data_IF_730288054384
#
_entry.id   IF_730288054384
#
_cell.length_a   1.000
_cell.length_b   1.000
_cell.length_c   1.000
_cell.angle_alpha   90.00
_cell.angle_beta   90.00
_cell.angle_gamma   90.00
#
_symmetry.space_group_name_H-M   'P 1'
#
loop_
_entity.id
_entity.type
_entity.pdbx_description
1 polymer ?
#
# COMPACT_ATOMS: atom_id res chain seq x y z
N UNK A 1 -9.95 14.74 -19.76
CA UNK A 1 -8.32 14.54 -19.52
C UNK A 1 -8.15 13.37 -18.27
N UNK A 2 -7.58 12.55 -17.89
CA UNK A 2 -7.27 12.18 -16.57
C UNK A 2 -6.22 12.81 -16.35
N UNK A 3 -6.77 12.79 -14.97
CA UNK A 3 -5.39 14.08 -14.31
C UNK A 3 -4.56 13.19 -12.76
N UNK A 4 -3.66 13.06 -12.61
CA UNK A 4 -2.50 12.20 -12.21
C UNK A 4 -1.77 12.90 -11.26
N UNK A 5 -2.30 13.19 -10.03
CA UNK A 5 -1.11 13.51 -9.11
C UNK A 5 -0.07 12.47 -8.29
N UNK A 6 1.20 13.41 -8.65
CA UNK A 6 2.67 12.58 -8.42
C UNK A 6 3.48 13.24 -7.34
N UNK A 7 3.34 12.11 -6.82
CA UNK A 7 4.29 12.70 -5.16
C UNK A 7 5.35 11.97 -4.87
N UNK A 8 6.32 12.56 -5.70
CA UNK A 8 7.75 11.20 -5.21
C UNK A 8 7.83 11.23 -3.42
N UNK A 9 7.47 12.77 -3.02
CA UNK A 9 7.98 12.63 -1.31
C UNK A 9 9.60 12.19 -1.07
N UNK A 10 9.54 11.62 0.08
CA UNK A 10 11.46 11.60 0.43
C UNK A 10 12.38 10.61 -0.05
N UNK A 11 13.12 10.36 0.06
CA UNK A 11 14.16 9.06 0.19
C UNK A 11 14.35 8.35 -1.49
N UNK A 12 14.33 7.26 -1.20
CA UNK A 12 14.06 6.74 -2.66
C UNK A 12 12.94 6.63 -3.31
N UNK A 13 11.86 7.53 -2.74
CA UNK A 13 10.63 7.95 -3.33
C UNK A 13 10.95 8.79 -4.48
N UNK A 14 12.20 9.71 -4.74
CA UNK A 14 12.64 10.48 -5.76
C UNK A 14 13.08 10.04 -6.71
N UNK A 15 13.46 8.48 -6.59
CA UNK A 15 14.37 7.52 -7.57
C UNK A 15 13.45 6.57 -8.18
N UNK A 16 12.01 5.93 -7.40
CA UNK A 16 11.42 5.23 -7.98
C UNK A 16 10.02 5.84 -8.56
N UNK A 17 9.73 6.93 -8.17
CA UNK A 17 8.42 7.41 -8.79
C UNK A 17 8.80 8.16 -10.30
N UNK A 18 9.93 8.30 -10.55
CA UNK A 18 10.28 8.96 -11.30
C UNK A 18 9.97 7.62 -12.77
N UNK A 19 10.56 7.32 -12.58
CA UNK A 19 10.52 5.19 -13.19
C UNK A 19 9.30 4.90 -13.04
N UNK A 20 8.69 4.66 -12.28
CA UNK A 20 7.19 4.44 -12.81
C UNK A 20 6.44 5.23 -13.16
N UNK A 21 6.35 6.51 -13.77
CA UNK A 21 5.40 7.90 -14.06
C UNK A 21 5.93 7.78 -14.94
N UNK A 22 7.02 7.57 -15.84
CA UNK A 22 7.95 7.10 -17.26
C UNK A 22 7.32 6.04 -17.86
N UNK A 23 6.99 4.88 -17.18
CA UNK A 23 6.22 3.49 -17.80
C UNK A 23 4.69 4.12 -18.22
N UNK A 24 4.14 4.91 -16.89
CA UNK A 24 3.27 5.22 -17.42
C UNK A 24 2.76 6.08 -18.03
N UNK A 25 3.21 7.08 -18.22
CA UNK A 25 3.16 8.79 -19.03
C UNK A 25 3.65 8.02 -20.84
N UNK A 26 4.80 6.77 -20.57
CA UNK A 26 4.86 6.47 -22.38
C UNK A 26 3.79 5.40 -22.79
N UNK A 27 3.06 4.76 -21.80
CA UNK A 27 1.91 3.94 -22.36
C UNK A 27 0.73 5.25 -22.32
N UNK A 28 0.47 6.25 -21.56
CA UNK A 28 -0.60 7.20 -22.01
C UNK A 28 -0.61 8.42 -22.11
N UNK A 29 0.51 9.06 -23.29
CA UNK A 29 1.08 10.49 -23.00
C UNK A 29 -0.38 11.45 -23.28
N UNK A 30 -2.02 10.99 -23.05
CA UNK A 30 -3.17 11.72 -23.01
C UNK A 30 -2.94 12.22 -21.71
N UNK A 31 -2.47 11.62 -20.63
CA UNK A 31 -2.80 11.89 -19.17
C UNK A 31 -1.95 13.20 -18.79
N UNK A 32 -2.58 13.98 -18.26
CA UNK A 32 -2.17 14.79 -17.61
C UNK A 32 -1.34 15.03 -16.21
N UNK A 33 -0.23 15.14 -15.88
CA UNK A 33 0.47 15.06 -14.50
C UNK A 33 0.53 16.58 -14.07
N UNK A 34 0.64 15.95 -12.26
CA UNK A 34 1.01 17.57 -11.48
C UNK A 34 1.48 17.22 -10.62
N UNK A 35 2.69 18.09 -9.99
CA UNK A 35 3.35 17.31 -8.92
C UNK A 35 2.74 18.14 -7.72
N UNK A 36 3.27 17.20 -6.08
CA UNK A 36 2.70 18.02 -5.13
C UNK A 36 4.03 17.27 -4.46
N UNK A 37 4.65 18.59 -4.27
CA UNK A 37 5.69 18.32 -2.76
C UNK A 37 5.38 18.10 -1.65
N UNK A 38 5.32 17.15 -0.87
CA UNK A 38 5.05 17.15 0.38
C UNK A 38 5.95 16.38 1.09
N UNK A 39 6.30 15.91 2.64
CA UNK A 39 7.13 15.06 2.99
C UNK A 39 8.11 16.07 4.34
N UNK A 40 9.13 15.06 4.80
CA UNK A 40 9.89 15.83 5.72
C UNK A 40 11.21 16.52 5.27
N UNK A 41 11.48 16.41 4.11
CA UNK A 41 12.52 17.19 3.10
C UNK A 41 11.87 18.96 2.94
N UNK A 42 10.03 18.83 2.92
CA UNK A 42 10.17 20.14 2.86
C UNK A 42 9.71 20.90 4.60
N UNK A 43 8.91 19.63 5.27
CA UNK A 43 8.76 20.38 6.20
C UNK A 43 10.91 21.09 7.46
N UNK A 44 11.81 20.12 6.60
CA UNK A 44 13.05 20.74 7.32
C UNK A 44 13.48 21.90 6.51
N UNK A 45 12.95 22.43 5.50
CA UNK A 45 13.03 23.72 5.03
C UNK A 45 11.95 24.61 5.56
N UNK A 46 10.56 24.54 5.75
CA UNK A 46 9.81 25.47 5.97
C UNK A 46 8.83 25.26 7.34
N UNK A 47 9.01 24.53 8.15
CA UNK A 47 8.21 23.98 9.32
C UNK A 47 6.71 23.03 8.83
N UNK A 48 6.38 23.36 7.16
CA UNK A 48 5.18 22.46 7.06
C UNK A 48 5.47 21.44 6.39
N UNK A 49 5.21 19.96 6.63
CA UNK A 49 5.05 18.88 5.56
C UNK A 49 4.39 18.65 4.44
N UNK A 50 2.64 18.70 4.79
CA UNK A 50 1.54 18.69 3.68
C UNK A 50 0.42 20.39 4.17
N UNK A 51 0.57 21.41 3.57
CA UNK A 51 -0.55 22.20 3.86
C UNK A 51 -2.07 21.76 3.21
N UNK A 52 -2.85 22.56 3.49
CA UNK A 52 -4.19 22.39 3.08
C UNK A 52 -4.69 22.41 1.70
N UNK A 53 -3.30 23.22 1.13
CA UNK A 53 -3.44 23.74 -0.52
C UNK A 53 -3.37 22.01 -1.07
N UNK A 54 -2.16 21.59 -0.38
CA UNK A 54 -1.26 20.21 -0.70
C UNK A 54 -2.63 19.25 -0.66
N UNK A 55 -3.33 19.17 0.09
CA UNK A 55 -4.84 18.22 0.03
C UNK A 55 -5.94 18.57 -0.87
N UNK A 56 -6.02 19.91 -1.17
CA UNK A 56 -6.81 20.62 -2.20
C UNK A 56 -6.67 20.00 -3.62
N UNK A 57 -4.83 20.25 -3.96
CA UNK A 57 -4.22 19.65 -4.86
C UNK A 57 -4.66 18.40 -4.96
N UNK A 58 -4.58 17.61 -4.29
CA UNK A 58 -4.46 15.75 -4.50
C UNK A 58 -6.27 15.95 -4.11
N UNK A 59 -7.03 16.52 -3.79
CA UNK A 59 -8.51 16.35 -3.97
C UNK A 59 -8.92 16.46 -5.37
N UNK A 60 -8.06 17.60 -6.63
CA UNK A 60 -8.61 17.58 -7.63
C UNK A 60 -7.87 16.70 -8.79
N UNK A 61 -7.11 15.37 -8.39
CA UNK A 61 -6.50 14.39 -9.36
C UNK A 61 -7.92 13.63 -9.16
N UNK A 62 -7.72 12.72 -10.31
CA UNK A 62 -8.59 11.21 -10.53
C UNK A 62 -8.08 10.25 -10.24
N UNK A 63 -6.51 9.92 -9.97
CA UNK A 63 -5.62 9.41 -9.21
C UNK A 63 -4.65 10.19 -8.75
N UNK A 64 -3.89 9.02 -7.27
CA UNK A 64 -2.48 10.03 -6.86
C UNK A 64 -1.68 8.93 -6.63
N UNK A 65 -0.40 9.07 -7.59
CA UNK A 65 0.77 8.06 -7.66
C UNK A 65 1.75 8.70 -6.47
N UNK A 66 1.89 7.60 -5.56
CA UNK A 66 2.69 8.50 -4.52
C UNK A 66 3.83 7.16 -3.78
N UNK A 67 5.63 7.97 -3.71
CA UNK A 67 6.59 7.20 -2.92
C UNK A 67 6.25 6.96 -2.09
N UNK A 68 7.41 7.63 -0.97
CA UNK A 68 7.30 7.46 0.41
C UNK A 68 7.96 8.70 1.19
N UNK A 69 7.72 8.60 2.59
CA UNK A 69 7.28 9.97 3.16
C UNK A 69 8.12 9.37 4.44
N UNK A 70 9.03 10.01 4.95
CA UNK A 70 10.01 10.16 6.00
C UNK A 70 9.23 10.64 7.18
N UNK A 71 8.43 9.88 8.32
CA UNK A 71 8.27 9.89 9.62
C UNK A 71 8.84 10.32 10.57
N UNK A 72 9.62 11.33 10.93
CA UNK A 72 10.49 11.73 12.34
C UNK A 72 9.58 11.98 13.46
N UNK A 73 10.60 10.56 14.15
CA UNK A 73 10.04 10.67 15.55
C UNK A 73 9.87 12.05 16.36
N UNK A 74 9.39 13.22 15.53
CA UNK A 74 9.40 14.28 15.91
C UNK A 74 7.61 15.35 16.47
N UNK A 75 7.54 15.77 17.91
CA UNK A 75 6.46 15.58 18.32
C UNK A 75 5.37 16.96 17.57
N UNK A 76 6.44 17.38 16.73
CA UNK A 76 6.09 19.14 15.97
C UNK A 76 5.61 18.21 14.78
N UNK A 77 6.10 17.20 14.38
CA UNK A 77 5.62 16.41 13.19
C UNK A 77 4.57 15.48 12.96
N UNK A 78 3.62 16.44 11.34
CA UNK A 78 2.50 15.28 11.50
C UNK A 78 2.79 14.22 10.76
N UNK A 79 2.36 12.98 10.84
CA UNK A 79 2.93 11.95 9.24
C UNK A 79 1.97 12.62 8.25
N UNK A 80 2.70 12.81 7.34
CA UNK A 80 1.22 13.37 5.65
C UNK A 80 0.77 11.83 5.36
N UNK A 81 1.50 11.04 5.35
CA UNK A 81 0.75 10.13 5.09
C UNK A 81 -0.94 9.52 5.71
N UNK A 82 -0.81 9.61 7.17
CA UNK A 82 -1.62 9.35 7.53
C UNK A 82 -2.93 11.01 7.73
N UNK A 83 -2.44 12.33 7.71
CA UNK A 83 -2.90 13.03 7.34
C UNK A 83 -3.69 13.03 5.75
N UNK A 84 -3.30 12.44 4.60
CA UNK A 84 -3.74 12.52 3.21
C UNK A 84 -4.29 11.27 3.26
N UNK A 85 -4.63 9.94 3.97
CA UNK A 85 -5.45 8.86 3.84
C UNK A 85 -6.47 9.79 4.96
N UNK A 86 -6.65 10.14 6.24
CA UNK A 86 -7.66 10.66 6.83
C UNK A 86 -8.20 11.69 5.76
N UNK A 87 -7.69 12.75 5.22
CA UNK A 87 -8.49 14.13 4.43
C UNK A 87 -8.99 13.53 3.35
N UNK A 88 -8.46 11.99 2.95
CA UNK A 88 -8.95 11.34 1.55
C UNK A 88 -10.52 10.82 1.74
N UNK A 89 -10.07 10.07 2.65
CA UNK A 89 -11.46 8.85 3.40
C UNK A 89 -10.96 8.05 2.28
N UNK A 90 -9.89 7.47 2.79
CA UNK A 90 -8.80 6.09 2.15
C UNK A 90 -8.92 4.98 2.83
N UNK A 91 -10.07 4.30 3.52
CA UNK A 91 -10.43 3.59 4.28
C UNK A 91 -9.66 1.88 4.07
N UNK A 92 -9.78 1.71 2.96
CA UNK A 92 -9.17 0.43 3.03
C UNK A 92 -7.77 0.68 2.06
N UNK A 93 -6.77 0.16 2.97
CA UNK A 93 -5.17 -0.17 1.89
C UNK A 93 -5.40 -1.50 1.67
N UNK A 94 -5.03 -1.92 0.28
CA UNK A 94 -5.07 -3.44 -0.30
C UNK A 94 -3.66 -3.91 -0.85
N UNK A 95 -3.57 -4.94 -0.08
CA UNK A 95 -1.87 -4.85 -0.87
C UNK A 95 -1.34 -6.27 -0.99
N UNK A 96 -1.85 -6.79 -2.32
CA UNK A 96 -1.49 -7.82 -3.28
C UNK A 96 0.23 -8.69 -2.63
N UNK A 97 0.35 -9.70 -2.78
CA UNK A 97 1.33 -10.42 -2.38
C UNK A 97 1.14 -11.76 -3.19
N UNK A 98 1.79 -11.77 -4.44
CA UNK A 98 2.01 -12.44 -5.32
C UNK A 98 3.32 -13.67 -5.99
N UNK A 99 3.18 -15.00 -6.01
CA UNK A 99 4.29 -16.02 -6.58
C UNK A 99 3.46 -16.68 -7.12
N UNK A 100 4.29 -17.30 -7.65
CA UNK A 100 3.75 -18.99 -8.32
C UNK A 100 2.75 -19.82 -8.22
N UNK A 101 2.89 -19.42 -7.40
CA UNK A 101 1.75 -20.71 -6.43
C UNK A 101 0.77 -19.99 -5.31
N UNK A 102 0.93 -18.49 -5.26
CA UNK A 102 -0.46 -18.36 -4.19
C UNK A 102 -0.30 -16.47 -4.82
N UNK A 103 -1.75 -16.29 -4.98
CA UNK A 103 -2.41 -14.88 -5.17
C UNK A 103 -2.89 -13.76 -4.03
N UNK A 104 -2.37 -13.17 -3.43
CA UNK A 104 -3.14 -12.90 -1.71
C UNK A 104 -3.36 -11.61 -1.59
N UNK A 105 -4.47 -10.84 -1.29
CA UNK A 105 -4.80 -9.76 -1.52
C UNK A 105 -5.07 -9.45 0.66
N UNK A 106 -3.97 -8.74 1.08
CA UNK A 106 -4.20 -8.19 2.16
C UNK A 106 -5.19 -6.91 2.11
N UNK A 107 -5.93 -6.95 3.13
CA UNK A 107 -7.11 -6.07 2.78
C UNK A 107 -7.20 -5.29 4.60
N UNK A 108 -6.37 -4.42 4.83
CA UNK A 108 -5.82 -2.96 5.97
C UNK A 108 -7.18 -2.36 5.84
N UNK A 109 -7.51 -1.81 7.15
CA UNK A 109 -8.52 -1.17 7.17
C UNK A 109 -7.39 0.38 8.11
N UNK A 110 -7.63 1.33 7.28
CA UNK A 110 -6.74 2.37 7.07
C UNK A 110 -6.91 3.18 7.74
N UNK A 111 -7.87 3.48 8.74
CA UNK A 111 -8.29 4.77 8.98
C UNK A 111 -8.43 4.80 10.62
N UNK A 112 -8.35 3.95 11.08
CA UNK A 112 -8.53 4.11 12.63
C UNK A 112 -7.37 2.59 13.92
N UNK A 113 -8.18 2.01 14.49
CA UNK A 113 -7.13 1.07 15.47
C UNK A 113 -5.94 1.96 15.76
N UNK A 114 -4.79 1.71 16.16
CA UNK A 114 -3.50 2.33 16.80
C UNK A 114 -3.30 3.39 16.47
N UNK A 115 -3.42 3.83 15.08
CA UNK A 115 -2.83 5.24 14.51
C UNK A 115 -4.17 5.97 14.72
N UNK A 116 -5.40 5.84 15.88
CA UNK A 116 -6.52 6.96 16.05
C UNK A 116 -5.63 8.62 16.32
N UNK A 117 -4.13 8.26 16.54
CA UNK A 117 -4.09 9.83 17.30
C UNK A 117 -4.46 9.98 18.80
N UNK A 118 -4.90 9.05 19.19
CA UNK A 118 -5.29 9.46 20.80
C UNK A 118 -3.97 8.62 21.34
N UNK A 119 -3.04 9.50 22.23
CA UNK A 119 -1.94 9.51 22.68
C UNK A 119 -1.74 10.37 23.65
N UNK A 120 -1.49 10.11 25.03
CA UNK A 120 -0.33 11.13 25.94
C UNK A 120 0.62 10.08 26.76
N UNK A 121 1.46 11.10 27.07
CA UNK A 121 2.81 10.83 27.77
C UNK A 121 2.45 11.68 29.61
N UNK A 122 2.70 10.83 30.22
CA UNK A 122 2.86 10.83 31.98
C UNK A 122 4.45 10.82 32.14
N UNK A 123 5.03 11.14 33.61
CA UNK A 123 5.99 11.02 33.75
C UNK A 123 7.10 9.52 33.54
N UNK A 124 6.02 8.61 33.92
CA UNK A 124 6.25 7.13 33.93
C UNK A 124 5.29 6.38 33.30
N UNK A 125 4.54 6.73 32.57
CA UNK A 125 3.43 6.04 31.66
C UNK A 125 3.25 6.71 30.08
N UNK A 126 3.35 5.87 28.86
CA UNK A 126 2.44 6.75 27.97
C UNK A 126 1.31 5.62 27.52
N UNK A 127 0.46 6.29 26.90
CA UNK A 127 -1.20 5.45 26.77
C UNK A 127 -1.33 5.86 25.25
N UNK A 128 -1.33 4.39 24.39
CA UNK A 128 -2.17 4.94 22.90
C UNK A 128 -3.14 4.11 23.31
N UNK A 129 -4.66 4.59 22.70
CA UNK A 129 -5.81 4.36 22.48
C UNK A 129 -6.21 3.92 21.15
N UNK A 130 -6.23 2.13 21.18
CA UNK A 130 -6.80 1.63 19.97
C UNK A 130 -8.61 1.84 20.37
N UNK A 131 -8.93 2.23 18.69
CA UNK A 131 -10.19 2.68 18.23
C UNK A 131 -10.04 1.45 17.37
N UNK A 132 -11.60 1.04 17.66
CA UNK A 132 -12.26 0.73 16.13
C UNK A 132 -14.13 0.50 16.68
N UNK A 133 -14.47 1.02 15.31
CA UNK A 133 -16.12 0.95 15.34
C UNK A 133 -16.49 0.49 14.33
N UNK A 134 -18.00 0.58 14.44
CA UNK A 134 -18.54 -0.42 13.66
C UNK A 134 -18.71 -0.28 12.19
N UNK A 135 -18.76 0.89 12.15
CA UNK A 135 -18.79 1.69 10.49
C UNK A 135 -17.58 1.57 9.76
N UNK A 136 -16.33 2.04 10.68
CA UNK A 136 -15.15 1.01 10.49
C UNK A 136 -14.94 -0.40 9.81
N UNK A 137 -15.23 -0.94 10.43
CA UNK A 137 -14.94 -2.55 10.65
C UNK A 137 -16.24 -2.93 9.20
N UNK A 138 -17.39 -2.35 9.26
CA UNK A 138 -18.42 -2.48 8.19
C UNK A 138 -18.18 -2.46 6.98
N UNK A 139 -17.47 -1.21 6.16
CA UNK A 139 -17.02 -0.93 5.24
C UNK A 139 -15.59 -1.59 4.85
N UNK A 140 -14.59 -1.72 5.36
CA UNK A 140 -13.51 -2.29 5.36
C UNK A 140 -13.63 -4.03 4.91
N UNK A 141 -15.16 -4.54 5.49
CA UNK A 141 -15.57 -5.85 5.68
C UNK A 141 -16.19 -5.99 4.16
N UNK A 142 -16.85 -5.04 4.01
CA UNK A 142 -17.45 -4.79 2.06
C UNK A 142 -16.16 -4.89 1.26
N UNK A 143 -14.96 -4.38 1.46
CA UNK A 143 -13.92 -4.20 0.72
C UNK A 143 -13.37 -5.37 0.44
N UNK A 144 -13.60 -6.13 1.73
CA UNK A 144 -12.14 -7.80 1.62
C UNK A 144 -13.51 -8.60 1.22
N UNK A 145 -15.04 -8.30 1.19
CA UNK A 145 -16.18 -9.43 0.73
C UNK A 145 -16.04 -9.22 -0.94
N UNK A 146 -15.97 -8.16 -1.33
CA UNK A 146 -16.15 -8.14 -2.79
C UNK A 146 -14.99 -8.99 -3.57
N UNK A 147 -13.78 -7.93 -2.83
CA UNK A 147 -12.47 -9.01 -3.59
C UNK A 147 -12.83 -10.72 -3.40
N UNK A 148 -13.33 -11.07 -2.33
CA UNK A 148 -13.33 -12.38 -1.87
C UNK A 148 -14.13 -13.40 -3.28
N UNK A 149 -15.33 -12.08 -3.24
CA UNK A 149 -16.45 -13.04 -4.30
C UNK A 149 -15.99 -13.01 -5.53
N UNK A 150 -14.78 -11.92 -6.05
CA UNK A 150 -14.91 -11.46 -7.33
C UNK A 150 -13.31 -12.58 -7.89
N UNK A 151 -12.98 -12.90 -6.71
CA UNK A 151 -11.92 -13.96 -6.64
C UNK A 151 -12.33 -15.74 -6.65
N UNK A 152 -13.47 -15.84 -6.22
CA UNK A 152 -13.99 -16.96 -5.77
C UNK A 152 -13.00 -17.54 -4.40
N UNK A 153 -12.77 -16.89 -3.14
CA UNK A 153 -12.02 -17.19 -2.72
C UNK A 153 -12.40 -17.39 -1.01
N UNK A 154 -11.99 -18.23 -0.14
CA UNK A 154 -12.13 -17.96 1.20
C UNK A 154 -11.63 -15.92 1.46
N UNK A 155 -12.30 -15.45 2.49
CA UNK A 155 -12.27 -14.20 3.06
C UNK A 155 -11.70 -14.94 4.86
N UNK A 156 -10.45 -14.92 4.93
CA UNK A 156 -9.39 -15.11 6.58
C UNK A 156 -9.78 -13.80 7.52
N UNK A 157 -10.42 -13.68 8.46
CA UNK A 157 -10.63 -12.66 9.13
C UNK A 157 -9.46 -12.85 10.49
N UNK A 158 -8.82 -11.97 10.34
CA UNK A 158 -7.00 -11.89 11.08
C UNK A 158 -7.67 -10.84 12.27
N UNK A 159 -7.20 -11.43 13.47
CA UNK A 159 -7.73 -10.51 14.62
C UNK A 159 -7.09 -10.88 15.65
N UNK A 160 -7.06 -10.32 17.25
CA UNK A 160 -6.15 -10.99 18.27
C UNK A 160 -7.86 -10.72 19.43
N UNK A 161 -8.76 -11.58 19.43
CA UNK A 161 -9.84 -11.42 19.70
C UNK A 161 -9.95 -12.10 21.03
N UNK A 162 -8.64 -12.95 21.54
CA UNK A 162 -8.79 -13.67 22.91
C UNK A 162 -8.19 -12.83 23.71
N UNK A 163 -7.58 -11.68 23.50
CA UNK A 163 -6.78 -11.05 24.39
C UNK A 163 -7.36 -9.31 23.82
N UNK A 164 -7.81 -9.34 23.01
CA UNK A 164 -8.00 -7.62 22.92
C UNK A 164 -9.80 -7.26 22.86
N UNK A 165 -10.20 -6.31 23.29
CA UNK A 165 -11.84 -6.62 23.13
C UNK A 165 -12.14 -5.87 22.00
N UNK A 166 -11.21 -4.95 21.51
CA UNK A 166 -12.07 -4.24 20.18
C UNK A 166 -11.92 -5.27 18.71
N UNK A 167 -10.91 -6.20 19.16
CA UNK A 167 -11.12 -6.94 17.91
C UNK A 167 -12.12 -7.87 18.36
N UNK A 168 -12.85 -8.26 19.36
CA UNK A 168 -14.20 -9.03 19.44
C UNK A 168 -15.12 -8.22 18.51
N UNK A 169 -15.42 -6.92 18.55
CA UNK A 169 -16.12 -6.00 17.99
C UNK A 169 -15.93 -6.37 16.08
N UNK A 170 -14.72 -6.18 16.41
CA UNK A 170 -14.07 -6.10 14.43
C UNK A 170 -14.85 -7.99 13.81
N UNK A 171 -14.41 -8.64 14.25
CA UNK A 171 -14.19 -9.68 13.84
C UNK A 171 -16.05 -10.31 13.66
N UNK A 172 -16.63 -9.70 14.41
CA UNK A 172 -18.22 -9.75 14.83
C UNK A 172 -18.83 -9.32 13.70
N UNK A 173 -18.29 -7.73 13.64
CA UNK A 173 -19.04 -7.33 11.95
C UNK A 173 -18.07 -8.06 10.76
N UNK A 174 -17.63 -8.57 10.61
CA UNK A 174 -16.54 -8.62 9.83
C UNK A 174 -17.37 -10.12 9.37
N UNK A 175 -17.56 -11.18 10.65
CA UNK A 175 -18.21 -12.32 10.54
C UNK A 175 -19.53 -12.83 10.13
N UNK A 176 -20.32 -10.77 10.33
CA UNK A 176 -21.46 -11.12 10.47
C UNK A 176 -22.14 -10.40 8.85
N UNK A 177 -20.96 -9.73 8.09
CA UNK A 177 -21.16 -8.88 7.34
C UNK A 177 -20.99 -10.13 5.93
N UNK A 178 -19.78 -11.10 6.10
CA UNK A 178 -19.06 -12.19 5.21
C UNK A 178 -21.08 -13.02 5.29
N UNK A 179 -21.33 -13.05 6.41
CA UNK A 179 -22.59 -14.74 6.25
C UNK A 179 -23.77 -13.74 5.62
N UNK A 180 -23.73 -12.70 6.15
CA UNK A 180 -24.79 -11.63 5.37
C UNK A 180 -24.72 -11.46 3.56
N UNK A 181 -23.52 -11.93 3.38
CA UNK A 181 -22.75 -11.55 1.65
C UNK A 181 -23.19 -12.87 1.31
N UNK A 182 -22.97 -14.38 1.94
CA UNK A 182 -22.67 -15.22 1.70
C UNK A 182 -21.29 -16.07 0.90
N UNK A 183 -20.72 -15.25 1.76
CA UNK A 183 -18.95 -15.62 1.38
C UNK A 183 -18.98 -17.11 2.28
N UNK A 184 -17.79 -17.65 1.94
CA UNK A 184 -17.33 -18.69 2.98
C UNK A 184 -16.01 -17.75 3.91
N UNK A 185 -16.31 -17.95 5.09
CA UNK A 185 -15.10 -16.82 5.91
C UNK A 185 -14.42 -18.01 7.06
N UNK A 186 -13.32 -17.52 7.60
CA UNK A 186 -12.95 -17.86 8.73
C UNK A 186 -12.39 -17.21 9.39
N UNK A 187 -12.25 -16.80 10.97
CA UNK A 187 -11.27 -16.20 11.72
C UNK A 187 -10.44 -17.08 12.38
N UNK A 188 -9.19 -16.78 12.12
CA UNK A 188 -7.91 -16.53 12.50
C UNK A 188 -6.89 -15.36 13.59
N UNK A 189 -6.37 -16.12 14.66
CA UNK A 189 -5.88 -15.35 15.14
C UNK A 189 -4.29 -14.85 14.77
N UNK A 190 -4.22 -13.56 14.78
CA UNK A 190 -2.99 -12.92 13.98
C UNK A 190 -1.24 -13.30 13.82
N UNK A 191 -1.43 -13.85 15.44
CA UNK A 191 -0.03 -14.66 15.43
C UNK A 191 0.37 -16.22 14.97
N UNK A 192 -1.31 -16.73 14.76
CA UNK A 192 -0.88 -18.43 14.03
C UNK A 192 -1.18 -18.09 12.55
N UNK A 193 -2.07 -16.82 12.19
CA UNK A 193 -1.98 -16.48 10.90
C UNK A 193 -0.61 -16.04 10.25
N UNK A 194 0.14 -14.87 10.96
CA UNK A 194 1.52 -14.53 10.39
C UNK A 194 2.26 -15.73 10.03
N UNK A 195 2.52 -16.68 11.16
CA UNK A 195 3.52 -18.45 10.85
C UNK A 195 2.65 -18.82 9.74
N UNK A 196 1.42 -19.25 9.68
CA UNK A 196 0.63 -19.99 8.44
C UNK A 196 0.75 -19.54 7.22
N UNK A 197 0.58 -18.13 7.07
CA UNK A 197 0.63 -17.40 5.74
C UNK A 197 2.16 -17.70 4.86
N UNK A 198 2.75 -17.49 6.00
CA UNK A 198 4.31 -18.32 5.64
C UNK A 198 4.64 -19.22 4.90
N UNK A 199 4.34 -20.66 6.19
CA UNK A 199 4.55 -21.65 5.58
C UNK A 199 3.77 -22.17 5.14
N UNK A 200 2.10 -21.82 4.40
CA UNK A 200 1.52 -22.15 3.25
C UNK A 200 0.56 -21.36 2.68
N UNK A 201 1.29 -20.12 1.91
CA UNK A 201 0.67 -19.05 1.79
C UNK A 201 -0.63 -19.62 0.15
N UNK A 202 -0.39 -20.33 0.02
CA UNK A 202 -1.30 -20.93 -1.24
C UNK A 202 -2.71 -21.35 -0.48
N UNK A 203 -3.26 -21.22 0.81
CA UNK A 203 -4.28 -21.23 1.49
C UNK A 203 -4.77 -20.17 1.58
N UNK A 204 -4.16 -18.86 1.46
CA UNK A 204 -4.96 -17.50 1.45
C UNK A 204 -5.19 -17.19 0.19
N UNK A 205 -6.62 -16.52 0.11
CA UNK A 205 -6.83 -15.57 -1.37
C UNK A 205 -7.28 -14.15 -0.64
N UNK A 206 -7.79 -13.93 0.22
CA UNK A 206 -8.74 -12.83 0.82
C UNK A 206 -8.08 -12.55 1.84
N UNK A 207 -7.63 -11.71 2.41
CA UNK A 207 -7.40 -11.62 3.98
C UNK A 207 -7.73 -10.30 4.64
N UNK A 208 -8.66 -9.89 5.76
CA UNK A 208 -9.31 -8.62 6.36
C UNK A 208 -8.54 -8.49 7.49
N UNK A 209 -8.02 -7.65 8.24
CA UNK A 209 -7.67 -7.19 9.26
C UNK A 209 -7.50 -6.22 9.73
N UNK A 210 -7.48 -5.33 11.30
CA UNK A 210 -7.29 -4.12 11.44
C UNK A 210 -5.56 -3.29 11.13
N UNK A 211 -5.90 -1.85 11.19
CA UNK A 211 -4.45 -1.08 10.81
C UNK A 211 -3.30 -2.15 11.15
N UNK A 212 -2.99 -2.02 12.67
CA UNK A 212 -1.69 -2.47 12.77
C UNK A 212 -1.09 -3.65 12.56
N UNK A 213 -2.20 -4.39 12.53
CA UNK A 213 -1.98 -6.20 11.86
C UNK A 213 -1.93 -6.16 10.44
N UNK A 214 -2.57 -5.33 9.78
CA UNK A 214 -2.46 -5.18 8.23
C UNK A 214 -1.30 -5.01 7.67
N UNK A 215 -0.72 -3.45 8.67
CA UNK A 215 0.82 -3.42 8.44
C UNK A 215 2.15 -4.34 8.42
N UNK A 216 1.28 -4.78 9.69
CA UNK A 216 2.93 -5.90 10.42
C UNK A 216 2.67 -7.35 9.15
N UNK A 217 1.36 -8.20 9.21
CA UNK A 217 0.99 -8.80 8.12
C UNK A 217 1.32 -9.34 6.59
N UNK A 218 1.48 -7.64 6.05
CA UNK A 218 1.96 -7.49 4.70
C UNK A 218 3.30 -7.17 4.41
N UNK A 219 3.76 -6.64 5.61
CA UNK A 219 5.83 -6.52 5.90
C UNK A 219 6.25 -7.88 5.51
N UNK A 220 5.72 -8.47 6.91
CA UNK A 220 5.88 -10.56 7.31
C UNK A 220 5.68 -11.09 5.39
N UNK A 221 4.52 -10.84 4.70
CA UNK A 221 4.26 -11.53 3.75
C UNK A 221 5.04 -10.79 2.38
N UNK A 222 6.29 -9.84 2.61
CA UNK A 222 7.32 -9.30 1.71
C UNK A 222 8.30 -10.48 1.77
N UNK A 223 8.21 -10.81 2.55
CA UNK A 223 9.77 -12.14 2.46
C UNK A 223 8.98 -13.36 1.66
N UNK A 224 7.72 -13.47 1.07
CA UNK A 224 7.35 -14.68 0.25
C UNK A 224 7.67 -14.31 -1.36
N UNK A 225 7.94 -13.08 -1.36
CA UNK A 225 8.51 -12.09 -3.12
C UNK A 225 9.73 -11.64 -3.17
N UNK A 226 10.15 -11.54 -2.08
CA UNK A 226 11.56 -11.27 -1.80
C UNK A 226 11.98 -9.36 -0.88
N UNK A 227 10.85 -9.08 -0.74
CA UNK A 227 10.91 -8.22 0.26
C UNK A 227 10.15 -7.14 0.13
N UNK A 228 10.36 -6.16 0.79
CA UNK A 228 9.37 -4.71 0.43
C UNK A 228 9.57 -3.94 -0.47
N UNK A 229 10.53 -3.71 -1.40
CA UNK A 229 10.95 -3.46 -2.72
C UNK A 229 9.98 -4.00 -3.80
N UNK A 230 9.15 -5.26 -3.54
CA UNK A 230 8.49 -5.80 -4.26
C UNK A 230 6.85 -5.43 -4.56
N UNK A 231 6.43 -5.19 -2.99
CA UNK A 231 4.98 -4.91 -2.80
C UNK A 231 4.37 -3.52 -2.73
N UNK A 232 3.51 -3.90 -3.66
CA UNK A 232 2.95 -2.37 -3.96
C UNK A 232 1.44 -1.94 -2.98
N UNK A 233 0.84 -1.37 -3.21
CA UNK A 233 -0.61 -1.04 -2.30
C UNK A 233 -1.53 0.07 -2.82
N UNK A 234 -2.60 0.05 -2.44
CA UNK A 234 -3.66 0.77 -3.31
C UNK A 234 -4.50 1.29 -1.59
N UNK A 235 -4.71 2.34 -1.42
CA UNK A 235 -5.11 3.44 -0.27
C UNK A 235 -6.60 3.85 -1.08
N UNK A 236 -7.73 3.02 -1.31
CA UNK A 236 -8.90 3.32 -1.77
C UNK A 236 -9.91 3.65 -0.42
N UNK A 237 -10.53 4.96 -0.95
CA UNK A 237 -11.65 5.61 -0.61
C UNK A 237 -12.92 5.32 -1.45
N UNK A 238 -14.26 5.98 -1.12
CA UNK A 238 -15.28 5.75 -2.29
C UNK A 238 -15.34 7.33 -3.20
N UNK A 239 -14.39 7.86 -2.98
CA UNK A 239 -14.36 8.92 -4.09
C UNK A 239 -12.91 9.17 -4.50
N UNK A 240 -12.01 8.70 -4.15
CA UNK A 240 -10.23 9.07 -4.22
C UNK A 240 -9.64 8.01 -4.02
N UNK A 241 -8.60 7.38 -4.64
CA UNK A 241 -7.35 6.31 -5.16
C UNK A 241 -6.02 7.05 -4.66
N UNK A 242 -5.26 6.60 -3.81
CA UNK A 242 -3.42 6.66 -3.61
C UNK A 242 -2.79 5.29 -3.87
N UNK A 243 -2.36 4.77 -4.85
CA UNK A 243 -1.13 4.24 -4.98
C UNK A 243 0.32 4.47 -4.56
N UNK A 244 0.39 3.60 -3.59
CA UNK A 244 1.87 3.71 -2.95
C UNK A 244 2.89 2.31 -2.76
N UNK A 245 4.11 2.16 -2.85
CA UNK A 245 4.62 1.21 -2.41
C UNK A 245 4.64 0.91 -1.15
N UNK A 246 4.54 -0.70 -0.47
CA UNK A 246 4.84 -0.70 0.85
C UNK A 246 6.05 -0.14 1.71
N UNK A 247 7.05 -0.36 1.09
CA UNK A 247 8.25 0.50 1.30
C UNK A 247 8.77 1.88 1.94
N UNK A 248 9.16 2.20 3.06
CA UNK A 248 9.45 3.24 3.25
C UNK A 248 10.33 4.33 2.35
N UNK A 249 10.90 5.37 2.55
CA UNK A 249 11.98 6.57 2.23
C UNK A 249 13.08 6.09 2.08
N UNK A 250 13.52 4.87 2.53
CA UNK A 250 15.24 4.20 2.82
C UNK A 250 16.09 5.12 2.66
N UNK A 251 16.19 5.92 3.55
CA UNK A 251 17.51 6.79 3.99
C UNK A 251 19.07 6.70 3.26
N UNK A 252 19.12 5.22 3.96
CA UNK A 252 20.38 4.67 4.13
C UNK A 252 20.70 4.44 2.89
N UNK A 253 20.12 3.95 1.92
CA UNK A 253 20.32 3.90 0.06
C UNK A 253 20.30 5.22 -1.08
N UNK A 254 19.18 6.32 -0.55
CA UNK A 254 18.84 7.26 -1.11
C UNK A 254 19.87 8.00 -1.77
N UNK A 255 19.52 7.97 -3.27
CA UNK A 255 21.02 9.33 -3.88
C UNK A 255 21.44 8.25 -4.72
N UNK A 256 21.81 6.79 -4.35
CA UNK A 256 22.94 5.63 -4.74
C UNK A 256 22.07 5.25 -5.92
N UNK A 257 20.83 4.93 -6.67
CA UNK A 257 21.22 5.12 -7.59
C UNK A 257 20.27 3.20 -7.80
N UNK A 258 20.57 2.93 -6.52
CA UNK A 258 19.96 1.52 -6.65
C UNK A 258 18.68 0.89 -5.82
N UNK A 259 18.16 1.95 -5.32
CA UNK A 259 16.54 1.07 -5.28
C UNK A 259 15.56 0.37 -5.76
N UNK A 260 15.16 -0.54 -5.25
CA UNK A 260 14.36 -1.53 -6.48
C UNK A 260 13.03 -1.00 -6.97
N UNK A 261 12.73 -0.16 -8.07
CA UNK A 261 11.55 0.40 -8.18
C UNK A 261 10.51 -0.33 -8.43
N UNK A 262 10.17 -1.73 -8.62
CA UNK A 262 9.33 -2.81 -8.60
C UNK A 262 8.22 -2.61 -7.84
N UNK A 263 8.20 -2.28 -6.77
CA UNK A 263 6.97 -1.76 -6.17
C UNK A 263 6.20 -0.73 -6.36
N UNK A 264 7.26 0.35 -6.80
CA UNK A 264 6.51 1.91 -7.89
C UNK A 264 5.98 1.48 -9.36
N UNK A 265 6.43 0.52 -9.97
CA UNK A 265 5.76 0.50 -11.23
C UNK A 265 4.68 -0.54 -11.01
N UNK A 266 4.85 -1.28 -9.97
CA UNK A 266 3.39 -2.42 -9.70
C UNK A 266 1.99 -1.47 -9.63
N UNK A 267 2.61 -0.67 -8.33
CA UNK A 267 1.36 0.71 -7.50
C UNK A 267 1.16 1.53 -9.09
N UNK A 268 1.64 1.73 -9.75
CA UNK A 268 1.51 2.52 -11.27
C UNK A 268 0.47 1.52 -11.95
N UNK A 269 0.92 -0.09 -12.03
CA UNK A 269 0.15 -0.79 -12.55
C UNK A 269 -1.23 -1.26 -11.90
N UNK A 270 -1.45 -0.91 -10.52
CA UNK A 270 -2.53 -0.94 -9.72
C UNK A 270 -3.67 0.68 -10.15
N UNK A 271 -2.87 1.79 -10.21
CA UNK A 271 -3.59 3.10 -10.91
C UNK A 271 -4.02 2.49 -11.88
N UNK A 272 -3.72 2.26 -13.11
CA UNK A 272 -3.81 2.18 -14.42
C UNK A 272 -5.25 1.11 -14.60
N UNK A 273 -5.11 0.04 -13.46
CA UNK A 273 -6.34 -0.94 -13.64
C UNK A 273 -7.95 -0.28 -12.49
N UNK A 274 -7.26 0.46 -11.74
CA UNK A 274 -8.00 1.38 -11.37
C UNK A 274 -8.74 2.56 -12.07
N UNK A 275 -8.13 3.04 -13.15
CA UNK A 275 -8.66 3.79 -14.26
C UNK A 275 -8.90 3.02 -15.76
N UNK A 276 -9.25 1.45 -15.27
CA UNK A 276 -9.92 1.13 -16.14
C UNK A 276 -8.72 0.14 -17.39
N UNK A 277 -7.76 0.57 -17.36
CA UNK A 277 -6.67 0.30 -18.03
C UNK A 277 -6.42 -1.20 -17.53
N UNK A 278 -7.00 -2.02 -17.45
CA UNK A 278 -6.27 -3.57 -17.19
C UNK A 278 -5.84 -4.43 -17.76
N UNK A 279 -5.46 -4.22 -19.04
CA UNK A 279 -4.90 -4.71 -20.03
C UNK A 279 -3.64 -4.43 -20.26
N UNK A 280 -3.38 -3.37 -19.96
CA UNK A 280 -1.55 -2.29 -19.47
C UNK A 280 -1.06 -2.76 -17.98
N UNK A 281 -2.14 -3.04 -17.05
CA UNK A 281 -1.44 -3.06 -16.14
C UNK A 281 -0.98 -4.34 -15.89
N UNK A 282 -1.74 -5.65 -16.79
CA UNK A 282 -1.38 -7.20 -17.21
C UNK A 282 -0.24 -7.14 -17.81
N UNK A 283 -0.01 -6.06 -18.57
CA UNK A 283 1.54 -6.21 -19.65
C UNK A 283 2.44 -5.46 -18.80
N UNK A 284 2.42 -4.61 -17.85
CA UNK A 284 3.58 -4.05 -16.90
C UNK A 284 3.89 -5.29 -15.91
N UNK A 285 2.91 -6.07 -15.22
CA UNK A 285 2.99 -6.93 -14.13
C UNK A 285 4.02 -8.15 -15.71
N UNK A 286 3.71 -8.34 -16.25
CA UNK A 286 3.96 -9.69 -17.38
C UNK A 286 5.77 -9.21 -18.02
N UNK A 287 5.81 -8.06 -18.20
CA UNK A 287 6.92 -7.24 -18.15
C UNK A 287 8.03 -7.04 -17.22
N UNK A 288 7.61 -7.06 -15.90
CA UNK A 288 8.33 -6.90 -14.80
C UNK A 288 9.03 -8.60 -14.64
N UNK A 289 7.75 -9.70 -14.70
CA UNK A 289 7.97 -11.19 -14.27
C UNK A 289 9.27 -11.44 -15.57
N UNK A 290 9.17 -11.02 -16.56
CA UNK A 290 10.38 -11.32 -17.92
C UNK A 290 11.40 -10.97 -17.75
N UNK A 291 11.65 -8.78 -17.20
CA UNK A 291 13.12 -8.68 -16.69
C UNK A 291 13.41 -9.50 -15.89
N UNK A 292 12.79 -9.80 -14.45
CA UNK A 292 13.06 -10.55 -12.86
C UNK A 292 13.76 -11.69 -13.82
N UNK A 293 13.16 -12.54 -14.57
CA UNK A 293 13.62 -14.02 -14.89
C UNK A 293 14.45 -13.80 -15.91
N UNK A 294 14.70 -12.60 -16.26
CA UNK A 294 16.00 -12.88 -17.29
C UNK A 294 17.35 -12.11 -16.51
N UNK A 295 16.86 -12.16 -15.06
CA UNK A 295 18.25 -12.21 -14.30
C UNK A 295 18.60 -10.18 -13.98
N UNK A 296 17.59 -9.98 -14.89
CA UNK A 296 17.83 -7.86 -14.64
C UNK A 296 17.32 -7.85 -13.26
N UNK A 297 17.92 -7.63 -12.33
CA UNK A 297 18.03 -7.09 -10.82
C UNK A 297 18.10 -6.07 -10.51
N UNK A 298 17.43 -5.46 -9.35
CA UNK A 298 18.56 -4.62 -8.56
C UNK A 298 19.21 -5.01 -7.41
N UNK A 299 20.03 -4.64 -6.44
CA UNK A 299 21.05 -5.06 -5.45
C UNK A 299 20.10 -5.69 -4.41
N UNK A 300 18.64 -5.46 -3.92
CA UNK A 300 18.26 -6.76 -2.92
C UNK A 300 17.94 -7.29 -3.48
N UNK A 301 17.91 -7.64 -4.60
CA UNK A 301 17.63 -8.97 -5.51
C UNK A 301 19.02 -9.63 -6.03
N UNK A 302 20.14 -9.35 -5.45
CA UNK A 302 21.36 -9.32 -5.90
C UNK A 302 22.09 -9.52 -7.14
N UNK A 303 21.28 -8.61 -7.66
CA UNK A 303 21.69 -8.17 -9.25
C UNK A 303 22.52 -6.84 -9.45
N UNK A 304 22.89 -6.46 -10.21
CA UNK A 304 23.36 -5.23 -10.40
C UNK A 304 23.06 -3.99 -11.39
N UNK A 305 22.25 -4.15 -11.41
CA UNK A 305 21.04 -2.95 -12.09
C UNK A 305 20.93 -1.82 -11.28
N UNK A 306 20.69 -0.77 -11.90
CA UNK A 306 20.51 0.70 -11.28
C UNK A 306 18.71 0.58 -11.05
N UNK A 307 18.33 1.46 -10.37
CA UNK A 307 17.20 1.97 -10.64
C UNK A 307 16.36 2.39 -11.59
N UNK A 308 17.38 3.24 -12.82
CA UNK A 308 16.52 3.29 -14.15
C UNK A 308 17.21 2.61 -15.10
N UNK A 309 18.18 1.76 -15.48
CA UNK A 309 18.68 0.40 -15.68
C UNK A 309 17.24 -0.41 -15.90
N UNK A 310 17.12 -1.08 -14.51
CA UNK A 310 15.88 -1.73 -14.39
C UNK A 310 14.39 -0.85 -15.09
N UNK A 311 14.15 0.10 -15.22
CA UNK A 311 13.09 1.06 -15.72
C UNK A 311 13.20 0.86 -17.23
N UNK A 312 14.42 0.86 -17.56
CA UNK A 312 14.56 1.05 -19.47
C UNK A 312 14.77 -0.22 -19.39
N UNK A 313 14.96 -1.22 -18.67
CA UNK A 313 14.96 -2.71 -19.42
C UNK A 313 13.32 -3.06 -19.76
N UNK A 314 12.47 -2.80 -18.47
CA UNK A 314 10.86 -2.69 -18.45
C UNK A 314 10.34 -2.36 -19.31
N UNK A 315 11.07 -0.96 -19.72
CA UNK A 315 10.34 -0.10 -20.84
C UNK A 315 10.75 -0.93 -21.92
N UNK A 316 11.84 -1.31 -22.40
CA UNK A 316 12.29 -2.26 -23.62
C UNK A 316 11.84 -3.60 -23.88
N UNK A 317 10.94 -4.50 -22.69
CA UNK A 317 10.08 -5.03 -22.55
C UNK A 317 8.79 -5.28 -22.97
N UNK A 318 7.98 -4.09 -23.00
CA UNK A 318 6.98 -3.00 -23.17
C UNK A 318 6.75 -3.12 -24.42
N UNK A 319 7.84 -2.34 -25.32
CA UNK A 319 7.88 -1.94 -26.15
C UNK A 319 7.98 -0.47 -26.71
N UNK A 320 8.21 0.54 -25.43
CA UNK A 320 8.08 1.47 -25.40
C UNK A 320 9.43 2.09 -25.33
#
# INVERSE_FOLDING_TARGET
>A
MTRIAVVSGDGIGQEVIPVAWDIIGSLHPEFDSFEVEVGYARWQKSGVACADDDITALKSADAILFGAITTPPDPCYQSVILRIRQALDLYANLRPVKGDLFDIIIVRENSEGLYSGIEWREKDRACTVRVVSVEGSRRIARAAIRLAGERGCLLTIGNKANVIKSDVLFRDICCHEAAKAGISFEACYIDSLALDLLLHPARYGVIVTTNIFGDILSDVAGYLVGGLGMLPSANIGDRYALFEPVHGSAPDIAGQGIANPVAAIRSGAMLLEHLGYRDDALRIEAALQAVIRRGITTPDLGGTATTISFGEAVKAELGI
#
